data_IF_668040705172
#
_entry.id   IF_668040705172
#
_cell.length_a   1.000
_cell.length_b   1.000
_cell.length_c   1.000
_cell.angle_alpha   90.00
_cell.angle_beta   90.00
_cell.angle_gamma   90.00
#
_symmetry.space_group_name_H-M   'P 1'
#
loop_
_entity.id
_entity.type
_entity.pdbx_description
1 polymer ?
#
# COMPACT_ATOMS: atom_id res chain seq x y z
N UNK A 1 -89.24 -50.99 -26.24
CA UNK A 1 -88.14 -52.15 -26.66
C UNK A 1 -86.81 -51.17 -26.62
N UNK A 2 -86.09 -50.82 -25.28
CA UNK A 2 -85.12 -49.72 -25.53
C UNK A 2 -83.85 -50.54 -25.47
N UNK A 3 -83.34 -50.13 -26.39
CA UNK A 3 -81.40 -50.93 -26.64
C UNK A 3 -80.55 -49.85 -26.20
N UNK A 4 -79.80 -49.77 -24.80
CA UNK A 4 -78.99 -49.38 -24.13
C UNK A 4 -77.36 -49.65 -24.97
N UNK A 5 -76.82 -48.95 -25.76
CA UNK A 5 -75.39 -48.81 -26.40
C UNK A 5 -74.64 -48.50 -25.04
N UNK A 6 -73.68 -48.83 -24.51
CA UNK A 6 -72.42 -48.43 -23.67
C UNK A 6 -71.27 -47.92 -24.12
N UNK A 7 -70.81 -47.11 -24.61
CA UNK A 7 -69.83 -46.43 -25.12
C UNK A 7 -68.81 -46.46 -23.82
N UNK A 8 -67.64 -46.96 -24.22
CA UNK A 8 -66.35 -46.97 -23.54
C UNK A 8 -65.46 -45.40 -24.05
N UNK A 9 -65.47 -45.35 -23.22
CA UNK A 9 -64.36 -43.57 -23.31
C UNK A 9 -63.21 -44.27 -23.25
N UNK A 10 -62.16 -44.35 -23.96
CA UNK A 10 -60.77 -44.81 -23.61
C UNK A 10 -59.94 -43.70 -22.95
N UNK A 11 -59.16 -43.22 -22.19
CA UNK A 11 -58.42 -42.00 -21.75
C UNK A 11 -57.33 -42.48 -21.81
N UNK A 12 -56.79 -41.69 -22.91
CA UNK A 12 -55.08 -41.64 -22.86
C UNK A 12 -54.24 -40.67 -22.24
N UNK A 13 -53.58 -41.21 -21.47
CA UNK A 13 -52.97 -40.66 -20.69
C UNK A 13 -51.82 -40.02 -21.13
N UNK A 14 -51.17 -38.44 -21.68
CA UNK A 14 -49.94 -38.30 -22.05
C UNK A 14 -49.34 -38.18 -20.79
N UNK A 15 -48.61 -38.79 -20.63
CA UNK A 15 -47.51 -38.66 -19.67
C UNK A 15 -46.69 -37.09 -20.25
N UNK A 16 -46.43 -36.34 -19.59
CA UNK A 16 -45.47 -35.11 -19.76
C UNK A 16 -44.51 -35.54 -18.83
N UNK A 17 -43.29 -35.89 -20.09
CA UNK A 17 -41.79 -35.47 -19.23
C UNK A 17 -41.47 -34.47 -18.80
N UNK A 18 -41.56 -33.60 -18.39
CA UNK A 18 -40.98 -32.08 -17.58
C UNK A 18 -39.35 -32.79 -17.57
N UNK A 19 -38.96 -32.26 -18.36
CA UNK A 19 -36.90 -32.40 -18.72
C UNK A 19 -36.41 -31.21 -17.41
N UNK A 20 -36.27 -31.04 -16.15
CA UNK A 20 -35.77 -30.14 -15.66
C UNK A 20 -34.27 -29.82 -16.38
N UNK A 21 -34.06 -29.09 -17.47
CA UNK A 21 -32.72 -28.24 -17.39
C UNK A 21 -32.27 -27.52 -15.92
N UNK A 22 -31.49 -28.10 -14.99
CA UNK A 22 -30.41 -27.59 -14.64
C UNK A 22 -29.95 -26.95 -14.65
N UNK A 23 -30.10 -25.82 -15.10
CA UNK A 23 -28.68 -24.96 -15.39
C UNK A 23 -28.04 -24.69 -14.24
N UNK A 24 -27.02 -25.41 -14.31
CA UNK A 24 -25.69 -25.17 -13.13
C UNK A 24 -25.40 -23.40 -13.55
N UNK A 25 -25.78 -22.89 -12.59
CA UNK A 25 -25.30 -21.61 -12.26
C UNK A 25 -24.16 -21.21 -12.08
N UNK A 26 -23.20 -21.35 -13.12
CA UNK A 26 -21.90 -21.39 -12.65
C UNK A 26 -21.40 -20.20 -11.49
N UNK A 27 -21.50 -20.25 -10.67
CA UNK A 27 -21.40 -19.36 -9.62
C UNK A 27 -19.55 -18.38 -9.83
N UNK A 28 -20.33 -17.83 -11.15
CA UNK A 28 -19.54 -16.77 -11.17
C UNK A 28 -18.78 -15.87 -10.37
N UNK A 29 -17.93 -16.10 -9.76
CA UNK A 29 -17.56 -15.13 -8.17
C UNK A 29 -16.36 -13.79 -9.04
N UNK A 30 -17.80 -13.42 -9.51
CA UNK A 30 -16.99 -11.74 -9.64
C UNK A 30 -15.64 -11.47 -8.71
N UNK A 31 -14.85 -11.52 -9.85
CA UNK A 31 -13.29 -11.61 -9.37
C UNK A 31 -13.36 -9.77 -8.65
N UNK A 32 -12.74 -9.94 -7.24
CA UNK A 32 -12.84 -8.24 -6.92
C UNK A 32 -12.53 -7.71 -7.26
N UNK A 33 -12.78 -6.32 -7.82
CA UNK A 33 -12.07 -5.33 -8.70
C UNK A 33 -10.76 -4.74 -8.40
N UNK A 34 -9.40 -4.67 -8.99
CA UNK A 34 -7.97 -4.29 -8.85
C UNK A 34 -8.51 -3.59 -7.53
N UNK A 35 -7.39 -3.22 -6.78
CA UNK A 35 -7.27 -2.29 -5.98
C UNK A 35 -8.05 -2.76 -4.52
N UNK A 36 -9.18 -3.61 -4.69
CA UNK A 36 -9.94 -3.59 -3.46
C UNK A 36 -9.33 -4.47 -2.25
N UNK A 37 -8.94 -4.95 -2.25
CA UNK A 37 -7.49 -5.69 -0.79
C UNK A 37 -6.54 -4.67 -0.73
N UNK A 38 -6.35 -3.83 -1.18
CA UNK A 38 -5.42 -2.71 -0.87
C UNK A 38 -5.80 -1.71 0.05
N UNK A 39 -7.00 -1.19 -0.57
CA UNK A 39 -8.13 -0.47 -0.01
C UNK A 39 -9.14 -1.08 1.00
N UNK A 40 -9.02 -2.27 1.55
CA UNK A 40 -9.80 -2.50 2.77
C UNK A 40 -8.56 -3.23 4.00
N UNK A 41 -7.00 -2.68 3.54
CA UNK A 41 -6.22 -3.50 4.75
C UNK A 41 -5.31 -2.45 4.64
N UNK A 42 -5.26 -2.40 6.35
CA UNK A 42 -4.64 -1.20 7.31
C UNK A 42 -3.66 -2.10 7.42
N UNK A 43 -2.14 -1.95 7.14
CA UNK A 43 -0.69 -2.67 7.96
C UNK A 43 -0.69 -1.93 10.00
N UNK A 44 -0.77 -3.21 10.52
CA UNK A 44 -0.48 -2.80 11.71
C UNK A 44 0.77 -1.73 12.17
N UNK A 45 0.79 -0.95 13.17
CA UNK A 45 1.58 -0.38 13.41
C UNK A 45 2.59 -1.07 14.42
N UNK A 46 4.04 -0.58 14.22
CA UNK A 46 5.27 -0.97 14.40
C UNK A 46 5.29 -1.51 16.12
N UNK A 47 5.34 -2.63 16.88
CA UNK A 47 5.20 -2.81 18.02
C UNK A 47 6.37 -2.76 18.58
N UNK A 48 7.85 -2.20 17.87
CA UNK A 48 9.09 -1.85 18.45
C UNK A 48 9.86 -0.55 17.70
N UNK A 49 10.80 -0.17 18.15
CA UNK A 49 11.45 0.93 17.52
C UNK A 49 11.91 0.32 16.21
N UNK A 50 11.40 1.50 15.43
CA UNK A 50 11.87 1.59 14.00
C UNK A 50 12.57 3.01 13.89
N UNK A 51 13.48 2.79 12.38
CA UNK A 51 14.40 3.82 11.65
C UNK A 51 13.99 3.78 10.69
N UNK A 52 14.32 5.33 10.28
CA UNK A 52 14.33 5.89 8.85
C UNK A 52 15.73 7.00 8.64
N UNK A 53 15.60 7.46 7.26
CA UNK A 53 16.36 8.89 6.88
C UNK A 53 15.15 9.37 6.16
N UNK A 54 15.55 10.88 6.78
CA UNK A 54 14.84 11.83 6.07
C UNK A 54 14.96 13.17 6.09
N UNK A 55 14.41 13.78 6.05
CA UNK A 55 14.80 15.37 6.10
C UNK A 55 13.58 16.09 7.26
N UNK A 56 14.30 16.20 8.60
CA UNK A 56 13.27 17.09 9.50
C UNK A 56 13.31 18.45 9.04
N UNK A 57 11.99 18.69 9.05
CA UNK A 57 11.28 20.18 8.53
C UNK A 57 10.99 20.55 9.70
N UNK A 58 11.31 22.19 10.32
CA UNK A 58 10.27 22.68 11.46
C UNK A 58 10.20 24.02 10.66
N UNK A 59 8.93 24.23 10.37
CA UNK A 59 8.75 25.85 10.25
C UNK A 59 8.29 26.40 10.99
N UNK A 60 8.44 26.44 12.10
CA UNK A 60 8.22 27.16 13.38
C UNK A 60 6.41 26.84 14.11
N UNK A 61 6.01 26.06 13.50
CA UNK A 61 4.97 25.81 13.75
C UNK A 61 5.02 24.23 14.07
N UNK A 62 4.98 23.77 13.40
CA UNK A 62 5.64 21.61 13.18
C UNK A 62 6.71 21.48 13.27
N UNK A 63 7.21 19.87 14.20
CA UNK A 63 8.45 19.34 13.43
C UNK A 63 7.76 18.25 12.44
N UNK A 64 8.65 18.17 11.61
CA UNK A 64 7.99 17.18 10.58
C UNK A 64 9.04 16.06 10.12
N UNK A 65 8.60 14.64 10.26
CA UNK A 65 10.26 13.96 9.27
C UNK A 65 9.26 13.60 8.02
N UNK A 66 10.32 13.84 6.70
CA UNK A 66 9.90 14.03 5.43
C UNK A 66 10.60 12.97 4.79
N UNK A 67 10.04 11.60 4.82
CA UNK A 67 10.22 10.63 4.45
C UNK A 67 10.49 10.05 2.70
N UNK A 68 9.58 10.84 2.26
CA UNK A 68 9.40 10.67 0.52
C UNK A 68 10.01 12.18 -0.16
N UNK A 69 9.77 12.31 -1.55
CA UNK A 69 10.23 13.80 -1.85
C UNK A 69 10.08 14.81 -1.36
N UNK A 70 10.86 15.15 -1.42
CA UNK A 70 11.49 16.75 -0.63
C UNK A 70 12.30 17.82 -1.89
N UNK A 71 10.89 18.84 -1.82
CA UNK A 71 11.24 20.09 -3.00
C UNK A 71 12.45 21.00 -3.37
N UNK A 72 13.17 20.96 -3.96
CA UNK A 72 14.33 21.47 -4.30
C UNK A 72 13.69 23.28 -3.79
N UNK A 73 13.78 23.58 -2.86
CA UNK A 73 13.27 24.81 -2.88
C UNK A 73 14.59 25.75 -1.15
N UNK A 74 14.42 27.16 -0.93
CA UNK A 74 15.05 27.40 0.40
C UNK A 74 13.80 28.14 1.24
N UNK A 75 13.07 27.94 2.30
CA UNK A 75 12.86 26.32 3.23
C UNK A 75 12.37 25.11 1.95
N UNK A 76 12.87 24.09 2.34
CA UNK A 76 12.53 23.06 1.35
C UNK A 76 11.00 22.63 2.31
N UNK A 77 10.09 21.75 0.81
CA UNK A 77 8.96 21.62 0.57
C UNK A 77 8.65 19.95 0.79
N UNK A 78 7.70 19.50 2.24
CA UNK A 78 7.43 17.85 1.89
C UNK A 78 5.82 17.81 2.43
N UNK A 79 5.71 16.50 2.12
CA UNK A 79 4.59 16.38 3.60
C UNK A 79 5.24 15.33 4.17
N UNK A 80 5.32 15.69 5.63
CA UNK A 80 6.20 14.82 6.68
C UNK A 80 4.94 14.22 7.39
N UNK A 81 5.66 13.34 8.55
CA UNK A 81 4.93 12.93 9.52
C UNK A 81 4.87 14.08 10.54
N UNK A 82 4.76 13.90 11.81
CA UNK A 82 4.54 15.00 12.72
C UNK A 82 5.84 14.09 13.78
N UNK A 83 6.78 14.75 14.11
CA UNK A 83 8.01 14.29 15.31
C UNK A 83 7.96 15.07 16.37
N UNK A 84 8.04 13.99 17.46
CA UNK A 84 7.81 13.93 18.99
C UNK A 84 9.41 14.03 19.56
N UNK A 85 9.63 14.83 20.40
CA UNK A 85 10.65 14.80 20.84
C UNK A 85 11.70 15.39 20.20
N UNK A 86 11.80 15.98 19.28
CA UNK A 86 12.99 17.10 18.51
C UNK A 86 13.09 18.12 19.18
N UNK A 87 14.56 18.21 19.50
CA UNK A 87 15.43 19.56 19.40
C UNK A 87 16.47 19.82 18.30
N UNK A 88 16.59 21.13 18.09
CA UNK A 88 17.61 21.62 17.15
C UNK A 88 19.11 21.96 17.93
N UNK A 89 18.82 21.80 19.77
CA UNK A 89 20.15 21.91 20.32
C UNK A 89 20.90 20.99 20.10
N UNK A 90 22.51 21.61 19.41
CA UNK A 90 23.60 20.55 19.42
C UNK A 90 23.84 20.36 18.35
N UNK A 91 22.42 20.09 17.46
CA UNK A 91 22.40 19.14 16.18
C UNK A 91 23.53 19.76 14.85
N UNK A 92 24.05 19.00 14.05
CA UNK A 92 24.89 19.16 12.99
C UNK A 92 23.94 19.07 11.93
N UNK A 93 24.64 20.37 10.89
CA UNK A 93 24.09 19.98 9.07
C UNK A 93 22.42 20.72 9.61
N UNK A 94 22.32 21.79 10.34
CA UNK A 94 21.05 22.49 10.27
C UNK A 94 21.00 23.40 9.08
N UNK A 95 20.03 23.54 8.76
CA UNK A 95 19.83 25.10 7.79
C UNK A 95 19.09 25.56 8.24
N UNK A 96 18.44 26.88 8.81
CA UNK A 96 17.83 27.66 8.56
C UNK A 96 17.40 28.89 7.91
N UNK A 97 16.55 29.30 7.64
CA UNK A 97 16.25 30.56 6.72
C UNK A 97 14.29 30.31 6.70
N UNK A 98 13.91 31.91 6.55
CA UNK A 98 12.36 32.33 6.68
C UNK A 98 11.85 31.60 8.03
N UNK A 99 12.34 31.21 9.15
CA UNK A 99 11.87 31.43 9.83
C UNK A 99 11.42 29.79 10.02
N UNK A 100 12.02 28.78 9.15
CA UNK A 100 12.22 27.46 8.63
C UNK A 100 13.80 26.86 9.31
N UNK A 101 13.62 25.82 9.73
CA UNK A 101 14.96 25.00 9.92
C UNK A 101 15.09 24.04 9.66
N UNK A 102 16.23 23.36 8.76
CA UNK A 102 15.97 21.41 8.33
C UNK A 102 17.26 20.70 8.31
N UNK A 103 17.26 19.87 7.87
CA UNK A 103 18.33 18.80 8.10
C UNK A 103 18.19 17.94 7.62
N UNK A 104 18.78 16.70 6.79
CA UNK A 104 18.74 15.26 6.45
C UNK A 104 19.78 14.47 8.01
N UNK A 105 18.48 13.69 8.19
CA UNK A 105 18.67 12.79 9.46
C UNK A 105 18.72 11.21 9.26
N UNK A 106 19.59 10.44 9.83
CA UNK A 106 19.06 8.86 10.42
C UNK A 106 18.17 9.16 11.88
N UNK A 107 17.29 8.51 11.97
CA UNK A 107 16.55 8.86 12.99
C UNK A 107 15.91 7.38 13.99
N UNK A 108 15.65 7.55 15.16
CA UNK A 108 15.12 6.44 15.67
C UNK A 108 14.11 6.21 16.44
N UNK A 109 13.16 5.81 16.48
CA UNK A 109 11.78 6.00 17.35
C UNK A 109 10.85 4.85 17.50
N UNK A 110 9.43 5.33 17.86
CA UNK A 110 8.40 4.37 18.01
C UNK A 110 7.52 5.15 17.29
N UNK A 111 6.80 4.49 16.12
CA UNK A 111 5.41 5.44 15.14
C UNK A 111 4.63 4.49 15.58
N UNK A 112 3.10 5.27 16.03
CA UNK A 112 2.14 5.17 16.29
C UNK A 112 0.96 5.17 15.04
N UNK A 113 1.38 5.20 13.71
CA UNK A 113 0.66 5.29 12.74
C UNK A 113 0.25 6.64 12.25
N UNK A 114 0.69 7.86 13.11
CA UNK A 114 0.60 9.18 12.83
C UNK A 114 1.81 9.81 13.15
N UNK A 115 2.53 9.75 14.37
CA UNK A 115 3.52 10.58 14.76
C UNK A 115 4.52 9.47 15.13
N UNK A 116 5.68 10.33 14.94
CA UNK A 116 6.96 9.29 14.84
C UNK A 116 7.86 9.92 16.45
N UNK A 117 8.09 9.40 17.27
CA UNK A 117 8.39 9.81 18.69
C UNK A 117 9.83 9.30 18.90
N UNK A 118 11.12 9.85 18.40
CA UNK A 118 12.92 9.80 18.55
C UNK A 118 12.37 9.16 20.86
N UNK A 119 13.49 7.98 19.89
CA UNK A 119 14.20 7.58 21.14
C UNK A 119 15.46 7.68 21.33
N UNK A 120 16.18 7.82 20.20
CA UNK A 120 18.05 7.83 20.33
C UNK A 120 18.14 9.06 19.46
N UNK A 121 19.41 9.62 19.88
CA UNK A 121 19.66 11.06 19.36
C UNK A 121 19.83 10.83 17.55
N UNK A 122 19.63 11.70 17.21
CA UNK A 122 19.48 11.64 15.49
C UNK A 122 20.68 12.17 15.19
N UNK A 123 21.66 11.37 13.84
CA UNK A 123 22.68 11.13 13.45
C UNK A 123 22.00 11.80 11.77
N UNK A 124 23.14 13.01 11.43
CA UNK A 124 23.35 13.77 10.27
C UNK A 124 23.50 12.50 8.88
N UNK A 125 22.51 12.64 8.46
CA UNK A 125 22.77 11.48 7.24
C UNK A 125 24.27 11.83 6.47
N UNK A 126 25.07 12.92 6.22
CA UNK A 126 26.43 13.22 6.14
C UNK A 126 27.17 12.06 7.10
N UNK A 127 27.26 11.86 8.39
CA UNK A 127 27.99 10.64 9.10
C UNK A 127 27.18 9.60 9.27
N UNK A 128 26.30 9.10 8.54
CA UNK A 128 25.78 7.78 8.69
C UNK A 128 25.96 6.83 7.34
N UNK A 129 26.72 5.94 8.16
CA UNK A 129 26.93 4.70 7.19
C UNK A 129 25.71 3.59 7.01
N UNK A 130 24.32 4.24 6.17
CA UNK A 130 23.82 3.46 5.96
C UNK A 130 23.84 1.83 5.44
N UNK A 131 23.47 0.97 5.99
CA UNK A 131 23.56 -0.66 5.17
C UNK A 131 22.47 -0.72 3.83
N UNK A 132 22.71 -1.26 2.98
CA UNK A 132 22.00 -0.92 2.11
C UNK A 132 20.81 -1.95 2.23
N UNK A 133 19.51 -1.40 1.99
CA UNK A 133 18.44 -2.16 2.11
C UNK A 133 18.62 -3.38 0.95
N UNK A 134 17.89 -4.82 1.85
CA UNK A 134 17.56 -5.99 0.82
C UNK A 134 17.29 -5.41 -0.38
N UNK A 135 17.87 -6.21 -1.53
CA UNK A 135 17.30 -6.12 -2.77
C UNK A 135 15.61 -6.86 -2.60
N UNK A 136 14.49 -6.38 -2.96
CA UNK A 136 13.26 -7.25 -2.64
C UNK A 136 13.14 -8.07 -4.09
N UNK A 137 13.97 -7.53 -5.29
CA UNK A 137 14.12 -8.41 -6.44
C UNK A 137 14.48 -9.59 -6.53
N UNK A 138 15.71 -9.64 -5.70
CA UNK A 138 16.81 -10.85 -5.94
C UNK A 138 17.52 -10.65 -7.30
N UNK A 139 17.71 -9.08 -8.14
CA UNK A 139 17.94 -8.89 -9.09
C UNK A 139 17.06 -9.62 -10.47
N UNK A 140 15.94 -10.06 -9.94
CA UNK A 140 14.83 -10.42 -11.16
C UNK A 140 14.34 -9.41 -11.70
N UNK A 141 13.89 -9.66 -13.04
CA UNK A 141 12.99 -8.65 -13.76
C UNK A 141 11.36 -8.76 -13.75
N UNK A 142 10.59 -8.20 -12.85
CA UNK A 142 9.24 -7.90 -12.85
C UNK A 142 8.50 -8.71 -13.81
N UNK A 143 7.08 -8.69 -13.77
CA UNK A 143 6.36 -9.04 -14.55
C UNK A 143 5.22 -8.02 -15.31
N UNK A 144 5.00 -6.41 -14.07
CA UNK A 144 3.93 -5.84 -14.79
C UNK A 144 4.43 -5.33 -16.27
N UNK A 145 2.79 -5.64 -17.10
CA UNK A 145 3.12 -5.10 -18.46
C UNK A 145 2.80 -3.49 -18.49
N UNK A 146 2.84 -2.57 -19.50
CA UNK A 146 2.35 -1.69 -19.72
C UNK A 146 0.96 -1.10 -19.24
N UNK A 147 0.00 -2.25 -19.59
CA UNK A 147 -1.43 -1.87 -19.46
C UNK A 147 -1.58 -2.23 -17.72
N UNK A 148 -0.46 -2.95 -17.14
CA UNK A 148 -0.41 -3.22 -15.81
C UNK A 148 0.01 -2.48 -15.28
N UNK A 149 0.93 -1.36 -15.26
CA UNK A 149 1.61 -0.44 -15.06
C UNK A 149 0.17 0.59 -14.67
N UNK A 150 -0.11 1.30 -15.71
CA UNK A 150 -1.36 2.23 -16.16
C UNK A 150 -2.31 1.71 -14.75
N UNK A 151 -2.62 1.03 -15.18
CA UNK A 151 -3.93 0.79 -14.04
C UNK A 151 -3.37 0.45 -12.67
N UNK A 152 -2.39 0.18 -12.57
CA UNK A 152 -1.40 0.22 -10.63
C UNK A 152 -1.76 1.99 -10.47
N UNK A 153 -0.98 2.44 -11.31
CA UNK A 153 -0.59 3.96 -11.40
C UNK A 153 -1.93 4.73 -11.22
N UNK A 154 -3.04 4.20 -11.64
CA UNK A 154 -4.11 4.89 -11.44
C UNK A 154 -4.99 4.66 -10.08
N UNK A 155 -4.65 3.33 -9.69
CA UNK A 155 -5.67 2.60 -8.73
C UNK A 155 -4.69 2.92 -7.01
N UNK A 156 -3.35 2.48 -6.73
CA UNK A 156 -2.40 2.71 -6.16
C UNK A 156 -2.76 3.70 -4.62
N UNK A 157 -2.37 5.09 -5.79
CA UNK A 157 -2.66 6.44 -4.81
C UNK A 157 -4.20 6.22 -3.85
N UNK A 158 -5.11 6.13 -4.55
CA UNK A 158 -6.53 5.85 -3.94
C UNK A 158 -6.56 5.45 -2.61
N UNK A 159 -5.69 4.24 -2.77
CA UNK A 159 -5.71 2.48 -2.04
C UNK A 159 -5.04 2.72 -0.71
N UNK A 160 -3.97 3.28 -0.90
CA UNK A 160 -3.03 3.70 -0.24
C UNK A 160 -3.23 5.18 0.70
N UNK A 161 -3.29 6.00 -0.12
CA UNK A 161 -3.92 7.46 0.20
C UNK A 161 -2.22 8.14 0.82
N UNK A 162 -2.59 8.76 1.92
CA UNK A 162 -1.70 9.52 2.92
C UNK A 162 -0.26 8.84 2.97
N UNK A 163 -0.33 7.56 3.44
CA UNK A 163 0.90 6.47 3.56
C UNK A 163 1.57 6.36 2.46
N UNK A 164 1.55 6.59 1.26
CA UNK A 164 2.36 6.33 0.53
C UNK A 164 3.32 7.98 0.08
N UNK A 165 4.25 7.78 -0.22
CA UNK A 165 5.61 8.61 -0.51
C UNK A 165 5.83 8.54 -1.93
N UNK A 166 5.73 7.83 -2.58
CA UNK A 166 6.29 8.04 -3.72
C UNK A 166 6.22 6.16 -5.01
N UNK A 167 5.95 6.50 -5.87
CA UNK A 167 6.08 5.80 -6.67
C UNK A 167 6.33 5.46 -8.37
N UNK A 168 7.31 4.35 -8.61
CA UNK A 168 7.41 4.61 -10.25
C UNK A 168 7.92 3.51 -10.33
N UNK A 169 7.88 3.05 -11.71
CA UNK A 169 8.35 1.56 -12.44
C UNK A 169 10.02 1.49 -13.06
N UNK A 170 10.17 0.46 -12.57
CA UNK A 170 11.26 0.48 -13.13
C UNK A 170 11.46 -1.90 -13.59
N UNK A 171 12.49 -2.25 -14.51
CA UNK A 171 12.50 -3.45 -15.00
C UNK A 171 10.95 -4.29 -14.98
N UNK A 172 10.08 -3.62 -15.06
CA UNK A 172 8.78 -4.76 -15.50
C UNK A 172 8.19 -4.83 -13.57
N UNK A 173 8.80 -3.83 -12.98
CA UNK A 173 8.36 -3.72 -11.26
C UNK A 173 7.72 -2.55 -11.00
N UNK A 174 6.26 -1.95 -10.81
CA UNK A 174 6.01 -0.96 -9.92
C UNK A 174 6.31 -0.93 -8.69
N UNK A 175 7.47 0.16 -8.36
CA UNK A 175 7.86 0.23 -6.95
C UNK A 175 6.84 1.23 -6.06
N UNK A 176 6.01 0.95 -5.07
CA UNK A 176 5.09 1.81 -4.10
C UNK A 176 6.35 2.03 -3.38
N UNK A 177 6.76 3.11 -2.43
CA UNK A 177 7.25 3.36 -1.54
C UNK A 177 6.21 4.32 -0.51
N UNK A 178 6.33 3.47 1.00
CA UNK A 178 4.97 4.21 1.93
C UNK A 178 5.84 4.34 3.65
N UNK A 179 5.11 5.03 4.08
CA UNK A 179 5.72 5.33 5.46
C UNK A 179 6.37 3.83 6.23
N UNK A 180 5.23 2.86 6.14
CA UNK A 180 5.13 1.80 6.70
C UNK A 180 4.50 0.42 6.58
N UNK A 181 4.99 -0.26 6.52
CA UNK A 181 4.15 -1.87 5.73
C UNK A 181 5.11 -3.30 6.64
N UNK A 182 4.05 -3.76 7.19
CA UNK A 182 4.65 -5.34 8.03
C UNK A 182 4.46 -6.07 6.60
N UNK A 183 4.06 -6.03 6.15
CA UNK A 183 3.82 -6.95 4.57
C UNK A 183 2.25 -7.13 4.11
N UNK A 184 1.45 -6.10 5.20
CA UNK A 184 0.32 -6.62 4.96
C UNK A 184 -0.24 -6.05 3.88
N UNK A 185 0.31 -4.49 3.26
CA UNK A 185 0.11 -4.21 1.64
C UNK A 185 0.77 -4.93 0.63
N UNK A 186 1.94 -4.92 0.94
CA UNK A 186 2.61 -6.23 -0.16
C UNK A 186 1.61 -7.97 -0.52
N UNK A 187 1.20 -7.96 0.44
CA UNK A 187 0.15 -9.45 0.38
C UNK A 187 -1.00 -8.74 -0.51
N UNK A 188 -1.69 -7.58 -0.02
CA UNK A 188 -2.83 -7.05 -0.49
C UNK A 188 -2.29 -7.03 -2.12
N UNK A 189 -1.25 -6.34 -2.17
CA UNK A 189 -0.61 -5.81 -3.99
C UNK A 189 -0.55 -7.31 -5.19
N UNK A 190 -0.37 -8.12 -4.17
CA UNK A 190 0.06 -9.42 -5.00
C UNK A 190 -1.40 -10.22 -5.18
N UNK A 191 -2.51 -9.82 -4.03
CA UNK A 191 -3.87 -10.59 -4.32
C UNK A 191 -4.74 -9.54 -5.97
N UNK A 192 -4.21 -8.46 -5.83
CA UNK A 192 -5.13 -7.55 -6.58
C UNK A 192 -4.35 -7.17 -7.98
N UNK A 193 -2.96 -7.36 -8.18
CA UNK A 193 -2.32 -7.51 -9.35
C UNK A 193 -1.56 -8.76 -9.91
N UNK A 194 -1.49 -9.37 -8.93
CA UNK A 194 -0.42 -10.65 -9.09
C UNK A 194 0.69 -10.63 -8.81
N UNK A 195 1.09 -11.57 -8.30
CA UNK A 195 2.53 -11.71 -7.76
C UNK A 195 3.87 -11.15 -8.90
N UNK A 196 5.19 -10.95 -8.41
CA UNK A 196 6.04 -10.12 -9.81
C UNK A 196 5.58 -8.82 -10.05
N UNK A 197 4.34 -8.08 -9.89
CA UNK A 197 4.93 -6.40 -10.58
C UNK A 197 4.34 -5.59 -9.71
N UNK A 198 4.26 -5.91 -8.45
CA UNK A 198 4.24 -4.34 -7.62
C UNK A 198 5.31 -4.93 -6.18
N UNK A 199 5.99 -3.43 -6.03
CA UNK A 199 6.97 -3.89 -4.84
C UNK A 199 6.56 -3.07 -4.02
N UNK A 200 6.30 -3.24 -2.26
CA UNK A 200 5.57 -1.84 -1.62
C UNK A 200 6.84 -1.98 -0.44
N UNK A 201 7.64 -0.65 -0.58
CA UNK A 201 8.91 -0.66 0.11
C UNK A 201 8.71 0.61 1.50
N UNK A 202 8.42 -0.03 2.87
CA UNK A 202 8.57 0.81 4.02
C UNK A 202 9.87 1.76 3.96
N UNK A 203 9.39 3.41 4.17
CA UNK A 203 10.59 4.08 4.53
C UNK A 203 11.14 3.87 5.79
N UNK A 204 9.99 3.51 6.32
CA UNK A 204 10.23 2.62 8.36
C UNK A 204 10.68 1.68 8.05
N UNK A 205 11.68 1.13 9.04
CA UNK A 205 12.37 -0.14 8.99
C UNK A 205 12.52 -0.67 10.80
N UNK A 206 11.93 -1.63 10.62
CA UNK A 206 12.12 -2.14 12.77
C UNK A 206 13.62 -2.07 12.62
N UNK A 207 14.44 -2.24 14.22
CA UNK A 207 15.22 -2.37 14.62
C UNK A 207 15.10 -3.59 14.63
N UNK A 208 16.08 -4.72 14.43
CA UNK A 208 16.43 -6.16 14.57
C UNK A 208 17.13 -6.34 15.59
#
# INVERSE_FOLDING_TARGET
MMHRRSFAVLVAGAALLLTSCAAAADAGGSAAPPGSALAALTPENPTGEVWGQGTILDDGSAVELCLGAVAESAPPQCSGIPVAGWSWDGKLDATSTGGSTWGAYAVWGSYDGTTFTLTRTPVPLALFDAMPAPDPTEGKTGSATAEDIATIEEIVPDAIGNDMLGMHDQDGWVYVDVIWDDGTWQKAADQDFGTGKVIIRSALRSVG
#
